data_IF_965849344764
#
_entry.id   IF_965849344764
#
_cell.length_a   1.000
_cell.length_b   1.000
_cell.length_c   1.000
_cell.angle_alpha   90.00
_cell.angle_beta   90.00
_cell.angle_gamma   90.00
#
_symmetry.space_group_name_H-M   'P 1'
#
loop_
_entity.id
_entity.type
_entity.pdbx_description
1 polymer ?
#
# COMPACT_ATOMS: atom_id res chain seq x y z
N UNK A 1 -5.14 7.98 -5.45
CA UNK A 1 -6.22 7.55 -3.95
C UNK A 1 -5.51 8.09 -2.73
N UNK A 2 -5.87 9.11 -2.22
CA UNK A 2 -5.48 9.72 -1.05
C UNK A 2 -6.27 9.09 0.58
N UNK A 3 -5.32 8.90 1.24
CA UNK A 3 -5.86 8.32 2.51
C UNK A 3 -5.02 8.51 3.39
N UNK A 4 -4.44 9.22 3.31
CA UNK A 4 -3.92 9.82 3.89
C UNK A 4 -4.34 10.43 5.74
N UNK A 5 -3.62 10.59 6.97
CA UNK A 5 -3.66 11.10 8.04
C UNK A 5 -5.78 10.66 8.35
N UNK A 6 -5.58 9.21 8.11
CA UNK A 6 -6.62 8.45 9.40
C UNK A 6 -6.37 7.65 10.29
N UNK A 7 -7.21 6.91 11.09
CA UNK A 7 -7.30 5.89 11.53
C UNK A 7 -7.51 4.81 11.29
N UNK A 8 -6.94 4.32 10.06
CA UNK A 8 -6.68 3.07 9.97
C UNK A 8 -5.72 2.27 10.34
N UNK A 9 -6.28 1.04 11.25
CA UNK A 9 -5.36 -0.29 11.44
C UNK A 9 -4.79 -1.04 10.54
N UNK A 10 -5.21 -1.26 8.94
CA UNK A 10 -5.20 -2.23 7.89
C UNK A 10 -5.28 -1.71 6.94
N UNK A 11 -5.35 -2.05 5.54
CA UNK A 11 -5.63 -1.41 4.37
C UNK A 11 -7.07 -2.28 4.17
N UNK A 12 -8.48 -0.96 3.90
CA UNK A 12 -9.26 -1.75 3.80
C UNK A 12 -9.67 -2.59 2.65
N UNK A 13 -10.04 -3.37 2.58
CA UNK A 13 -10.35 -4.73 1.24
C UNK A 13 -11.19 -4.20 0.49
N UNK A 14 -11.77 -2.73 0.50
CA UNK A 14 -12.47 -1.97 -0.35
C UNK A 14 -11.28 -1.37 -1.78
N UNK A 15 -10.27 -1.58 -1.04
CA UNK A 15 -8.81 -0.77 -1.82
C UNK A 15 -7.66 -1.81 -2.34
N UNK A 16 -8.45 -3.37 -2.45
CA UNK A 16 -8.13 -4.43 -3.00
C UNK A 16 -8.49 -4.94 -3.75
N UNK A 17 -9.57 -4.10 -4.24
CA UNK A 17 -10.91 -5.05 -5.07
C UNK A 17 -10.27 -4.51 -6.92
N UNK A 18 -10.44 -5.70 -7.73
CA UNK A 18 -10.01 -5.57 -9.19
C UNK A 18 -10.40 -3.95 -9.87
N UNK A 19 -11.71 -3.49 -9.54
CA UNK A 19 -12.08 -2.35 -10.18
C UNK A 19 -11.61 -1.68 -9.85
N UNK A 20 -10.35 -0.80 -9.13
CA UNK A 20 -9.34 -0.26 -9.23
C UNK A 20 -8.53 -0.49 -9.87
N UNK A 21 -7.70 -1.72 -10.61
CA UNK A 21 -7.13 -1.69 -11.59
C UNK A 21 -6.23 -0.65 -12.31
N UNK A 22 -6.57 0.07 -12.62
CA UNK A 22 -6.29 1.49 -13.17
C UNK A 22 -5.93 2.51 -12.12
N UNK A 23 -5.82 2.50 -11.12
CA UNK A 23 -4.90 3.31 -9.94
C UNK A 23 -3.85 3.33 -9.98
N UNK A 24 -3.18 4.61 -10.23
CA UNK A 24 -1.70 4.74 -10.09
C UNK A 24 -1.06 5.18 -8.74
N UNK A 25 -1.53 5.97 -8.06
CA UNK A 25 -1.18 6.05 -7.15
C UNK A 25 -1.99 6.34 -5.68
N UNK A 26 -1.03 5.40 -4.35
CA UNK A 26 -1.83 5.32 -3.24
C UNK A 26 -1.30 5.96 -2.15
N UNK A 27 -1.88 6.65 -1.52
CA UNK A 27 -0.80 7.40 -0.38
C UNK A 27 -2.09 6.69 1.20
N UNK A 28 -0.91 6.20 1.74
CA UNK A 28 -1.87 5.60 2.96
C UNK A 28 -1.00 6.07 4.81
N UNK A 29 -0.41 6.72 4.07
CA UNK A 29 0.86 7.94 4.64
C UNK A 29 0.06 8.43 6.00
N UNK A 30 0.82 8.61 7.46
CA UNK A 30 -0.15 8.80 8.80
C UNK A 30 -1.34 8.33 8.93
N UNK A 31 -1.07 6.83 8.70
CA UNK A 31 -2.25 5.92 9.54
C UNK A 31 -2.04 5.12 10.78
N UNK A 32 -2.02 4.34 11.17
CA UNK A 32 -2.16 3.21 12.29
C UNK A 32 -1.60 1.74 11.94
N UNK A 33 -1.40 1.79 10.44
CA UNK A 33 -1.18 0.36 9.78
C UNK A 33 0.33 -0.63 10.24
N UNK A 34 -0.58 -1.94 10.78
CA UNK A 34 0.64 -2.72 11.77
C UNK A 34 0.83 -3.60 10.66
N UNK A 35 1.93 -4.33 11.06
CA UNK A 35 2.35 -5.86 10.76
C UNK A 35 2.71 -5.85 9.72
N UNK A 36 2.79 -7.11 8.78
CA UNK A 36 3.49 -7.39 7.61
C UNK A 36 2.37 -7.08 6.38
N UNK A 37 2.53 -6.25 5.14
CA UNK A 37 1.88 -5.56 4.62
C UNK A 37 1.80 -6.59 3.05
N UNK A 38 1.00 -7.38 2.76
CA UNK A 38 0.35 -8.64 1.61
C UNK A 38 0.95 -8.25 0.88
N UNK A 39 1.09 -9.33 -0.97
CA UNK A 39 0.76 -9.38 -1.68
C UNK A 39 -0.18 -8.65 -2.59
N UNK A 40 -1.16 -8.30 -1.79
CA UNK A 40 -2.90 -7.99 -1.88
C UNK A 40 -2.56 -6.86 -2.65
N UNK A 41 -2.35 -5.95 -2.55
CA UNK A 41 -1.67 -5.19 -3.57
C UNK A 41 -1.79 -4.92 -5.20
N UNK A 42 -1.08 -6.29 -5.50
CA UNK A 42 -1.02 -6.50 -6.77
C UNK A 42 -2.25 -6.57 -7.58
N UNK A 43 -3.41 -6.39 -6.97
CA UNK A 43 -4.66 -6.25 -7.49
C UNK A 43 -4.74 -4.95 -8.28
N UNK A 44 -3.92 -4.34 -8.03
CA UNK A 44 -3.68 -2.70 -8.50
C UNK A 44 -2.78 -3.01 -9.67
N UNK A 45 -2.73 -3.03 -10.81
CA UNK A 45 -1.90 -3.57 -11.78
C UNK A 45 -1.38 -2.54 -12.47
N UNK A 46 -2.08 -0.97 -12.34
CA UNK A 46 -1.89 -0.05 -13.23
C UNK A 46 -0.82 1.06 -11.79
N UNK A 47 -0.47 0.16 -10.53
CA UNK A 47 -0.24 1.60 -9.18
C UNK A 47 1.29 1.24 -9.82
N UNK A 48 1.87 2.74 -9.66
CA UNK A 48 2.85 2.68 -10.07
C UNK A 48 4.06 3.25 -8.59
N UNK A 49 2.76 4.05 -7.59
CA UNK A 49 3.16 4.90 -6.42
C UNK A 49 2.61 4.55 -5.24
N UNK A 50 3.48 3.85 -4.04
CA UNK A 50 2.57 3.77 -2.76
C UNK A 50 3.24 4.62 -1.61
N UNK A 51 2.26 5.12 -0.67
CA UNK A 51 3.05 5.75 0.13
C UNK A 51 2.32 5.39 1.57
N UNK A 52 3.40 4.43 2.23
CA UNK A 52 3.21 3.58 3.76
C UNK A 52 3.80 4.58 5.24
N UNK A 53 4.75 6.16 4.32
CA UNK A 53 5.15 6.68 5.92
C UNK A 53 4.40 6.83 6.85
N UNK A 54 5.27 7.11 8.21
CA UNK A 54 4.01 7.11 9.56
C UNK A 54 3.39 5.99 9.57
N UNK A 55 3.27 4.88 9.29
CA UNK A 55 2.64 4.09 9.80
C UNK A 55 3.24 2.84 10.66
N UNK A 56 2.98 2.08 11.02
CA UNK A 56 3.46 0.90 12.01
C UNK A 56 3.63 -0.45 11.43
N UNK A 57 4.00 -0.24 10.46
CA UNK A 57 4.33 -1.63 9.46
C UNK A 57 5.98 -1.81 9.36
N UNK A 58 6.29 -3.10 9.84
CA UNK A 58 7.00 -3.81 10.48
C UNK A 58 7.99 -4.54 9.50
N UNK A 59 7.20 -5.31 8.12
CA UNK A 59 8.03 -5.73 7.19
C UNK A 59 6.91 -5.75 6.09
N UNK A 60 7.29 -5.96 5.00
CA UNK A 60 7.07 -6.37 3.65
C UNK A 60 7.36 -7.30 3.06
N UNK A 61 5.99 -8.06 2.44
CA UNK A 61 6.11 -9.50 1.83
C UNK A 61 6.49 -9.33 0.92
N UNK A 62 7.98 -10.05 0.47
CA UNK A 62 8.77 -10.50 -1.11
C UNK A 62 7.63 -10.09 -1.90
N UNK A 63 6.89 -11.28 -1.95
CA UNK A 63 5.79 -10.96 -2.99
C UNK A 63 5.69 -10.04 -3.51
N UNK A 64 5.47 -8.76 -3.21
CA UNK A 64 4.83 -7.51 -3.08
C UNK A 64 5.95 -6.74 -4.64
N UNK A 65 6.80 -7.26 -4.39
CA UNK A 65 7.84 -6.74 -5.57
C UNK A 65 7.57 -7.80 -6.92
N UNK A 66 7.04 -8.61 -7.02
CA UNK A 66 7.04 -9.76 -7.50
C UNK A 66 5.83 -9.74 -8.62
N UNK A 67 5.99 -8.78 -9.59
CA UNK A 67 4.80 -8.72 -11.08
C UNK A 67 4.00 -7.40 -11.26
N UNK A 68 4.60 -6.50 -10.08
CA UNK A 68 3.99 -5.18 -9.35
C UNK A 68 5.09 -3.98 -10.38
N UNK A 69 3.85 -3.44 -11.03
CA UNK A 69 4.49 -2.24 -12.02
C UNK A 69 5.04 -0.84 -11.25
N UNK A 70 5.48 -1.22 -9.79
CA UNK A 70 5.70 -0.38 -8.89
C UNK A 70 7.26 0.43 -8.76
N UNK A 71 7.00 1.50 -9.73
CA UNK A 71 8.13 2.44 -9.49
C UNK A 71 8.76 3.28 -8.03
N UNK A 72 7.57 3.17 -7.52
CA UNK A 72 8.43 4.04 -5.91
C UNK A 72 7.33 3.55 -4.97
N UNK A 73 8.28 2.96 -4.25
CA UNK A 73 7.78 2.45 -2.49
C UNK A 73 8.29 3.35 -1.42
N UNK A 74 7.53 3.94 -1.08
CA UNK A 74 7.63 4.86 0.19
C UNK A 74 7.27 4.43 1.69
N UNK A 75 8.03 3.55 2.59
CA UNK A 75 7.80 3.03 3.46
C UNK A 75 8.85 3.05 4.90
N UNK A 76 8.14 3.60 5.96
CA UNK A 76 9.54 4.25 6.54
C UNK A 76 9.61 3.09 7.76
N UNK A 77 11.32 2.56 7.39
CA UNK A 77 11.77 1.68 8.14
C UNK A 77 12.41 2.69 9.08
N UNK A 78 12.16 2.19 10.39
CA UNK A 78 13.43 3.11 11.75
C UNK A 78 14.62 2.44 11.14
#
# INVERSE_FOLDING_TARGET
MFLSQNSLSSIPPQILQPHLSNLKELDLSQNGITGILPPALKVLTSLVQVNFERNQITALDAGIFEGGGWSKVSWGCG
#
